data_IF_241937784195
#
_entry.id   IF_241937784195
#
_cell.length_a   1.000
_cell.length_b   1.000
_cell.length_c   1.000
_cell.angle_alpha   90.00
_cell.angle_beta   90.00
_cell.angle_gamma   90.00
#
_symmetry.space_group_name_H-M   'P 1'
#
loop_
_entity.id
_entity.type
_entity.pdbx_description
1 polymer ?
#
# COMPACT_ATOMS: atom_id res chain seq x y z
N UNK A 1 -10.05 -19.72 11.83
CA UNK A 1 -9.11 -19.53 10.89
C UNK A 1 -8.63 -20.35 10.11
N UNK A 2 -9.05 -21.03 9.84
CA UNK A 2 -8.65 -22.27 8.54
C UNK A 2 -8.16 -22.29 7.22
N UNK A 3 -8.70 -20.42 6.76
CA UNK A 3 -8.73 -19.64 5.55
C UNK A 3 -8.36 -18.40 6.02
N UNK A 4 -7.61 -18.01 6.59
CA UNK A 4 -7.41 -16.65 6.58
C UNK A 4 -7.33 -15.89 5.29
N UNK A 5 -8.13 -14.70 4.79
CA UNK A 5 -7.93 -14.02 3.91
C UNK A 5 -8.97 -14.39 2.76
N UNK A 6 -9.14 -15.13 2.73
CA UNK A 6 -10.12 -16.54 1.80
C UNK A 6 -11.08 -16.86 2.09
N UNK A 7 -12.28 -15.78 3.07
CA UNK A 7 -13.39 -15.56 3.09
C UNK A 7 -14.71 -15.16 1.39
N UNK A 8 -13.87 -14.35 1.28
CA UNK A 8 -15.03 -13.88 0.22
C UNK A 8 -14.01 -13.61 -1.64
N UNK A 9 -14.98 -14.52 -2.22
CA UNK A 9 -14.54 -14.07 -3.76
C UNK A 9 -13.79 -12.54 -4.25
N UNK A 10 -13.50 -12.61 -5.58
CA UNK A 10 -13.36 -10.89 -6.23
C UNK A 10 -14.75 -10.54 -6.26
N UNK A 11 -15.53 -10.82 -6.25
CA UNK A 11 -17.19 -10.64 -6.86
C UNK A 11 -17.54 -10.00 -5.38
N UNK A 12 -16.84 -9.95 -4.17
CA UNK A 12 -17.66 -10.16 -2.93
C UNK A 12 -18.44 -11.05 -2.02
N UNK A 13 -18.54 -12.23 -3.29
CA UNK A 13 -19.52 -12.98 -2.73
C UNK A 13 -18.80 -13.73 -1.21
N UNK A 14 -19.37 -14.30 -0.21
CA UNK A 14 -19.11 -15.06 1.00
C UNK A 14 -18.79 -15.94 0.38
N UNK A 15 -17.35 -17.20 0.94
CA UNK A 15 -16.93 -18.41 1.42
C UNK A 15 -17.08 -19.18 2.31
N UNK A 16 -17.45 -20.41 2.05
CA UNK A 16 -18.22 -21.09 2.90
C UNK A 16 -19.25 -20.76 4.26
N UNK A 17 -18.77 -20.56 5.22
CA UNK A 17 -19.50 -20.29 6.31
C UNK A 17 -19.43 -18.68 7.07
N UNK A 18 -18.77 -17.74 5.90
CA UNK A 18 -18.36 -16.72 6.67
C UNK A 18 -19.67 -16.29 6.74
N UNK A 19 -20.27 -15.94 6.25
CA UNK A 19 -21.65 -15.13 6.42
C UNK A 19 -22.36 -15.02 7.85
N UNK A 20 -22.14 -16.77 8.28
CA UNK A 20 -23.02 -17.61 9.61
C UNK A 20 -21.32 -16.98 10.84
N UNK A 21 -21.01 -16.71 10.54
CA UNK A 21 -19.58 -16.16 11.10
C UNK A 21 -19.64 -14.65 11.82
N UNK A 22 -20.21 -14.30 10.80
CA UNK A 22 -20.19 -12.52 10.87
C UNK A 22 -21.48 -12.53 11.61
N UNK A 23 -22.72 -12.98 11.68
CA UNK A 23 -24.13 -12.77 12.10
C UNK A 23 -23.76 -13.49 13.66
N UNK A 24 -23.16 -14.60 13.86
CA UNK A 24 -22.75 -15.05 14.91
C UNK A 24 -21.90 -13.78 15.86
N UNK A 25 -20.76 -13.36 15.59
CA UNK A 25 -20.00 -12.59 15.80
C UNK A 25 -20.93 -11.01 16.44
N UNK A 26 -21.82 -10.47 15.23
CA UNK A 26 -22.74 -9.23 15.53
C UNK A 26 -23.60 -9.29 16.69
N UNK A 27 -24.11 -10.67 16.71
CA UNK A 27 -24.96 -10.86 18.03
C UNK A 27 -24.34 -11.13 19.20
N UNK A 28 -22.98 -11.42 18.95
CA UNK A 28 -22.39 -11.43 20.72
C UNK A 28 -21.99 -9.84 20.79
N UNK A 29 -21.54 -9.00 19.90
CA UNK A 29 -21.42 -7.59 20.13
C UNK A 29 -22.68 -6.52 20.18
N UNK A 30 -24.01 -7.18 19.67
CA UNK A 30 -25.33 -6.53 20.74
C UNK A 30 -25.42 -6.47 22.14
N UNK A 31 -25.30 -7.97 22.44
CA UNK A 31 -25.05 -7.95 23.98
C UNK A 31 -24.22 -7.46 24.72
N UNK A 32 -22.41 -7.35 23.93
CA UNK A 32 -21.16 -7.57 24.64
C UNK A 32 -20.57 -6.14 23.96
N UNK A 33 -20.94 -5.21 23.61
CA UNK A 33 -20.19 -4.32 22.71
C UNK A 33 -18.89 -4.36 22.82
N UNK A 34 -17.98 -4.33 24.36
CA UNK A 34 -16.83 -4.36 24.36
C UNK A 34 -15.83 -5.46 24.75
N UNK A 35 -16.88 -6.70 23.81
CA UNK A 35 -15.84 -7.93 23.95
C UNK A 35 -14.56 -8.31 23.22
N UNK A 36 -13.55 -7.65 22.97
CA UNK A 36 -12.09 -8.04 22.57
C UNK A 36 -12.26 -8.92 21.46
N UNK A 37 -12.50 -10.16 21.94
CA UNK A 37 -12.17 -10.82 20.77
C UNK A 37 -13.38 -10.63 19.83
N UNK A 38 -14.09 -10.33 20.02
CA UNK A 38 -15.69 -10.17 19.28
C UNK A 38 -15.39 -9.17 17.90
N UNK A 39 -14.80 -8.14 18.28
CA UNK A 39 -14.35 -6.45 17.63
C UNK A 39 -13.22 -6.87 16.55
N UNK A 40 -12.10 -7.79 17.42
CA UNK A 40 -11.16 -8.35 16.43
C UNK A 40 -11.71 -9.14 15.04
N UNK A 41 -12.67 -10.27 15.84
CA UNK A 41 -12.65 -11.12 14.88
C UNK A 41 -14.03 -10.61 13.98
N UNK A 42 -14.71 -9.86 13.73
CA UNK A 42 -15.61 -9.36 13.00
C UNK A 42 -14.47 -7.84 12.04
N UNK A 43 -13.41 -7.71 12.45
CA UNK A 43 -12.68 -6.81 11.75
C UNK A 43 -12.13 -7.64 10.45
N UNK A 44 -11.49 -9.27 11.08
CA UNK A 44 -10.73 -10.36 9.99
C UNK A 44 -11.90 -10.94 9.40
N UNK A 45 -13.53 -10.94 9.86
CA UNK A 45 -14.43 -11.33 8.86
C UNK A 45 -14.92 -10.68 7.66
N UNK A 46 -14.66 -9.13 7.92
CA UNK A 46 -15.10 -8.71 6.88
C UNK A 46 -14.27 -7.42 5.87
N UNK A 47 -12.85 -7.12 6.93
CA UNK A 47 -11.86 -6.72 6.10
C UNK A 47 -11.69 -6.60 4.32
N UNK A 48 -11.61 -8.28 4.30
CA UNK A 48 -11.88 -8.57 2.25
C UNK A 48 -13.04 -8.28 2.34
N UNK A 49 -13.97 -7.94 2.39
CA UNK A 49 -15.35 -7.87 2.20
C UNK A 49 -15.09 -6.62 0.77
N UNK A 50 -16.70 -6.80 0.38
CA UNK A 50 -17.50 -5.23 -0.41
C UNK A 50 -17.91 -4.73 0.67
N UNK A 51 -18.29 -5.17 1.81
CA UNK A 51 -18.65 -4.57 3.01
C UNK A 51 -17.87 -4.12 4.20
N UNK A 52 -16.57 -3.61 4.30
CA UNK A 52 -15.65 -3.32 5.19
C UNK A 52 -16.23 -2.67 6.76
N UNK A 53 -17.17 -1.71 5.83
CA UNK A 53 -17.98 -0.65 6.77
C UNK A 53 -18.68 -1.49 8.18
N UNK A 54 -19.01 -2.42 7.85
CA UNK A 54 -19.93 -3.46 9.16
C UNK A 54 -18.71 -3.65 10.08
N UNK A 55 -17.38 -3.49 10.34
CA UNK A 55 -16.90 -3.22 11.16
C UNK A 55 -16.08 -2.35 11.97
N UNK A 56 -16.46 -1.31 10.79
CA UNK A 56 -16.22 0.49 11.42
C UNK A 56 -16.07 0.97 12.83
N UNK A 57 -17.71 0.64 13.50
CA UNK A 57 -17.76 0.62 15.28
C UNK A 57 -16.89 -0.31 15.71
N UNK A 58 -16.70 -1.41 15.31
CA UNK A 58 -15.68 -2.73 16.09
C UNK A 58 -14.36 -2.33 16.38
N UNK A 59 -13.78 -1.32 15.09
CA UNK A 59 -12.32 -0.94 14.94
C UNK A 59 -12.25 0.35 15.60
N UNK A 60 -13.43 1.25 15.51
CA UNK A 60 -13.38 2.14 16.68
C UNK A 60 -13.22 1.64 18.45
N UNK A 61 -13.83 0.83 18.58
CA UNK A 61 -14.35 0.33 20.00
C UNK A 61 -12.82 -0.01 20.52
N UNK A 62 -12.38 -1.27 19.37
CA UNK A 62 -11.08 -2.35 19.74
C UNK A 62 -9.80 -1.17 20.42
N UNK A 63 -9.81 0.10 19.29
CA UNK A 63 -8.69 0.84 19.72
C UNK A 63 -8.38 1.29 21.55
N UNK A 64 -8.89 1.09 21.73
CA UNK A 64 -9.47 1.54 23.51
C UNK A 64 -9.65 0.53 24.71
N UNK A 65 -9.84 -1.05 23.94
CA UNK A 65 -10.53 -1.76 25.01
C UNK A 65 -9.25 -2.66 25.39
N UNK A 66 -8.44 -3.10 24.82
CA UNK A 66 -7.32 -3.62 25.36
C UNK A 66 -5.50 -2.89 24.92
N UNK A 67 -5.45 -1.65 25.58
CA UNK A 67 -4.35 -0.93 25.17
C UNK A 67 -2.76 -1.04 25.61
N UNK A 68 -3.16 -2.34 26.25
CA UNK A 68 -1.53 -3.02 26.26
C UNK A 68 -1.27 -4.55 25.14
N UNK A 69 -2.28 -4.45 24.16
CA UNK A 69 -1.76 -5.79 22.66
C UNK A 69 -1.57 -5.07 21.71
N UNK A 70 -0.17 -5.03 21.82
CA UNK A 70 0.04 -3.92 20.42
C UNK A 70 -0.79 -4.72 18.58
N UNK A 71 -0.74 -5.90 18.89
CA UNK A 71 -1.65 -6.54 17.64
C UNK A 71 -3.45 -5.55 17.99
N UNK A 72 -4.06 -5.49 18.90
CA UNK A 72 -5.72 -5.61 18.81
C UNK A 72 -5.58 -4.11 18.86
N UNK A 73 -4.34 -3.15 19.30
CA UNK A 73 -4.09 -1.42 18.89
C UNK A 73 -3.80 -1.68 17.81
N UNK A 74 -3.23 -1.86 16.12
CA UNK A 74 -3.11 -2.28 15.65
C UNK A 74 -4.41 -2.32 14.64
N UNK A 75 -4.88 -3.62 15.25
CA UNK A 75 -6.05 -4.42 13.97
C UNK A 75 -7.08 -2.96 13.74
N UNK A 76 -7.43 -1.43 14.35
CA UNK A 76 -8.30 -1.08 13.56
C UNK A 76 -7.98 -0.46 12.21
N UNK A 77 -6.67 -0.37 11.96
CA UNK A 77 -6.00 -0.14 10.52
C UNK A 77 -6.78 -0.65 9.66
N UNK A 78 -6.68 -1.72 9.76
CA UNK A 78 -7.21 -2.77 8.52
C UNK A 78 -8.60 -2.66 7.80
N UNK A 79 -9.63 -1.92 9.16
CA UNK A 79 -10.88 -1.43 8.25
C UNK A 79 -10.68 -0.13 8.07
N UNK A 80 -9.81 0.73 8.76
CA UNK A 80 -9.57 2.26 8.39
C UNK A 80 -9.18 2.50 6.98
N UNK A 81 -8.14 1.68 6.24
CA UNK A 81 -7.65 2.03 4.60
C UNK A 81 -8.78 1.82 4.01
N UNK A 82 -9.57 0.27 4.50
CA UNK A 82 -10.67 -0.12 2.99
C UNK A 82 -12.31 1.05 3.14
N UNK A 83 -12.11 1.95 4.66
CA UNK A 83 -13.37 2.55 4.34
C UNK A 83 -12.38 4.45 4.04
N UNK A 84 -11.02 4.66 3.75
CA UNK A 84 -11.16 5.94 3.22
C UNK A 84 -10.06 6.53 4.11
N UNK A 85 -10.07 5.93 6.14
CA UNK A 85 -9.45 6.75 7.06
C UNK A 85 -7.78 6.69 7.10
N UNK A 86 -6.85 6.78 6.45
CA UNK A 86 -5.82 6.55 6.27
C UNK A 86 -5.19 7.19 7.71
N UNK A 87 -4.90 8.47 7.86
CA UNK A 87 -4.69 9.43 8.82
C UNK A 87 -5.14 7.92 10.44
N UNK A 88 -6.43 7.44 10.23
CA UNK A 88 -6.89 7.21 11.69
C UNK A 88 -5.59 5.42 11.39
N UNK A 89 -5.71 4.80 10.42
CA UNK A 89 -4.66 3.42 10.42
C UNK A 89 -3.14 3.85 10.87
N UNK A 90 -3.02 5.31 10.53
CA UNK A 90 -1.39 5.55 10.76
C UNK A 90 -1.54 5.59 12.13
N UNK A 91 -2.10 5.79 12.54
CA UNK A 91 -2.67 6.41 14.39
C UNK A 91 -1.97 5.05 15.11
N UNK A 92 -3.59 4.06 14.50
CA UNK A 92 -3.80 2.90 14.87
C UNK A 92 -2.26 2.02 15.01
N UNK A 93 -1.58 2.08 14.13
CA UNK A 93 -0.28 1.31 13.61
C UNK A 93 0.59 2.12 15.08
N UNK A 94 0.98 3.42 14.59
CA UNK A 94 2.08 4.35 15.70
C UNK A 94 1.61 4.08 17.15
N UNK A 95 0.15 3.85 17.65
CA UNK A 95 -0.03 3.31 18.72
C UNK A 95 0.55 1.91 19.41
N UNK A 96 0.26 1.15 18.17
CA UNK A 96 0.30 -0.38 18.44
C UNK A 96 2.04 -0.45 18.48
N UNK A 97 2.79 0.58 18.07
CA UNK A 97 4.65 0.74 17.78
C UNK A 97 5.27 0.69 19.15
N UNK A 98 4.11 1.48 19.80
CA UNK A 98 4.61 1.92 21.22
C UNK A 98 4.54 1.38 21.90
N UNK A 99 3.39 0.51 21.92
CA UNK A 99 3.03 -0.85 22.85
C UNK A 99 3.85 -2.01 22.37
N UNK A 100 4.64 -2.38 21.52
CA UNK A 100 5.76 -3.36 20.82
C UNK A 100 6.86 -2.84 21.29
N UNK A 101 7.21 -2.00 21.20
CA UNK A 101 8.28 -1.41 21.74
C UNK A 101 8.60 -1.51 23.26
N UNK A 102 7.56 -1.13 24.38
CA UNK A 102 7.38 -1.23 25.46
C UNK A 102 7.43 -2.51 25.92
N UNK A 103 6.89 -3.62 24.84
CA UNK A 103 7.32 -5.16 25.25
C UNK A 103 8.93 -5.29 24.67
N UNK A 104 8.90 -5.02 23.96
CA UNK A 104 10.24 -5.82 23.28
C UNK A 104 11.52 -5.23 24.34
N UNK A 105 11.12 -4.16 24.74
CA UNK A 105 12.22 -3.45 25.53
C UNK A 105 12.23 -4.81 27.55
N UNK A 106 11.27 -5.36 27.36
CA UNK A 106 10.88 -6.03 28.92
C UNK A 106 11.25 -7.72 28.44
N UNK A 107 11.45 -7.89 27.23
CA UNK A 107 11.14 -9.62 26.76
C UNK A 107 12.02 -9.56 25.55
N UNK A 108 12.51 -10.05 25.16
CA UNK A 108 13.64 -10.29 23.88
C UNK A 108 12.15 -11.36 22.90
N UNK A 109 12.41 -10.74 21.25
CA UNK A 109 11.22 -11.19 20.79
C UNK A 109 11.56 -12.71 20.43
N UNK A 110 10.33 -13.75 20.68
CA UNK A 110 10.39 -14.75 20.22
C UNK A 110 9.91 -14.33 18.66
N UNK A 111 10.76 -15.36 17.74
CA UNK A 111 10.50 -15.28 16.31
C UNK A 111 9.64 -14.32 15.31
N UNK A 112 8.05 -14.86 15.82
CA UNK A 112 6.73 -14.92 15.41
C UNK A 112 6.54 -13.17 15.62
N UNK A 113 6.63 -12.37 16.93
CA UNK A 113 6.35 -11.57 17.34
C UNK A 113 6.96 -10.43 16.79
N UNK A 114 8.62 -11.24 16.14
CA UNK A 114 9.22 -9.49 15.14
C UNK A 114 8.61 -9.43 13.94
N UNK A 115 7.59 -10.46 13.82
CA UNK A 115 6.24 -10.18 12.08
C UNK A 115 5.35 -9.57 12.04
N UNK A 116 5.14 -9.67 13.36
CA UNK A 116 3.60 -8.61 13.55
C UNK A 116 4.93 -6.98 13.95
N UNK A 117 5.45 -6.98 14.77
CA UNK A 117 6.47 -5.37 15.02
C UNK A 117 6.35 -4.77 13.70
N UNK A 118 7.23 -5.83 12.29
CA UNK A 118 7.23 -5.61 11.26
C UNK A 118 6.02 -5.38 10.59
N UNK A 119 5.33 -5.54 10.34
CA UNK A 119 3.94 -5.44 9.75
C UNK A 119 3.41 -4.84 10.60
N UNK A 120 2.91 -3.96 11.48
CA UNK A 120 2.85 -2.49 12.27
C UNK A 120 3.96 -1.50 11.56
N UNK A 121 5.05 -1.76 11.25
CA UNK A 121 5.91 -0.40 10.62
C UNK A 121 5.66 -0.49 9.39
N UNK A 122 5.67 -1.70 8.57
CA UNK A 122 4.90 -1.56 6.98
C UNK A 122 3.45 -1.30 6.86
N UNK A 123 2.76 -1.42 7.36
CA UNK A 123 1.05 -0.67 7.70
C UNK A 123 1.30 0.24 8.09
N UNK A 124 2.35 1.47 8.88
CA UNK A 124 2.31 2.82 9.27
C UNK A 124 2.37 3.40 7.85
N UNK A 125 3.77 2.84 7.70
CA UNK A 125 4.55 3.51 5.90
C UNK A 125 3.26 4.02 4.73
N UNK A 126 2.84 2.66 4.72
CA UNK A 126 1.70 3.08 3.61
C UNK A 126 0.60 3.53 4.11
N UNK A 127 0.16 3.24 5.38
CA UNK A 127 -1.26 4.29 5.95
C UNK A 127 -0.48 5.96 5.64
N UNK A 128 0.85 6.06 6.28
CA UNK A 128 0.94 7.20 6.45
C UNK A 128 1.58 7.84 4.73
N UNK A 129 1.56 7.04 3.93
CA UNK A 129 1.82 7.77 2.15
C UNK A 129 0.65 7.81 1.74
N UNK A 130 -0.35 7.14 2.00
CA UNK A 130 -1.67 7.51 1.50
C UNK A 130 -2.04 8.68 2.04
N UNK A 131 -1.90 8.84 3.01
CA UNK A 131 -2.46 10.30 4.16
C UNK A 131 -1.74 11.42 4.15
N UNK A 132 -0.45 11.20 2.75
CA UNK A 132 0.67 12.81 2.72
C UNK A 132 1.01 13.28 3.61
N UNK A 133 1.34 11.97 4.59
CA UNK A 133 2.76 12.18 5.72
C UNK A 133 4.18 11.50 5.49
N UNK A 134 5.02 12.30 4.54
CA UNK A 134 6.45 11.82 4.30
C UNK A 134 7.00 11.69 5.48
N UNK A 135 7.33 12.38 6.09
CA UNK A 135 8.32 12.08 7.53
C UNK A 135 7.88 11.24 8.20
N UNK A 136 6.56 10.72 8.31
CA UNK A 136 5.94 9.51 9.30
C UNK A 136 6.44 7.73 8.60
N UNK A 137 6.01 8.58 7.24
CA UNK A 137 6.11 6.81 6.07
C UNK A 137 7.46 6.79 5.83
N UNK A 138 8.46 7.93 6.28
CA UNK A 138 9.84 7.27 5.54
C UNK A 138 10.48 6.85 6.83
N UNK A 139 9.83 7.75 8.22
CA UNK A 139 10.32 7.19 9.51
C UNK A 139 9.96 5.56 9.63
N UNK A 140 8.53 5.40 9.76
CA UNK A 140 8.16 3.87 9.45
C UNK A 140 9.24 3.17 8.61
N UNK A 141 9.19 3.02 7.43
CA UNK A 141 10.07 2.23 6.36
C UNK A 141 11.22 1.96 6.85
N UNK A 142 11.95 3.37 7.61
CA UNK A 142 13.63 3.27 8.02
C UNK A 142 13.82 2.61 9.43
N UNK A 143 12.44 2.45 10.06
CA UNK A 143 12.65 1.65 11.39
C UNK A 143 12.44 0.38 11.18
N UNK A 144 11.61 -0.24 10.16
CA UNK A 144 11.45 -1.40 9.68
C UNK A 144 12.80 -1.90 8.81
N UNK A 145 13.80 -1.39 8.29
CA UNK A 145 15.01 -1.57 8.25
C UNK A 145 15.76 -1.86 8.96
N UNK A 146 16.04 -1.11 10.11
CA UNK A 146 16.63 -0.83 11.47
C UNK A 146 16.29 -2.26 12.23
N UNK A 147 15.14 -2.36 12.58
CA UNK A 147 14.41 -2.97 13.88
C UNK A 147 14.58 -4.29 13.26
N UNK A 148 14.21 -4.37 12.19
CA UNK A 148 14.49 -6.27 12.04
C UNK A 148 15.56 -6.57 12.27
N UNK A 149 15.42 -7.94 13.24
CA UNK A 149 16.73 -8.49 13.44
C UNK A 149 17.40 -9.49 11.96
N UNK A 150 18.92 -8.66 11.45
CA UNK A 150 19.28 -9.55 10.34
C UNK A 150 19.28 -10.93 10.31
N UNK A 151 19.38 -11.86 11.64
CA UNK A 151 19.19 -13.42 11.62
C UNK A 151 17.86 -13.94 11.50
N UNK A 152 17.09 -13.08 11.69
CA UNK A 152 14.93 -13.39 11.58
C UNK A 152 15.41 -13.33 9.88
N UNK A 153 15.86 -12.48 9.36
CA UNK A 153 15.52 -12.01 7.94
C UNK A 153 16.10 -13.27 7.17
N UNK A 154 17.36 -13.39 7.66
CA UNK A 154 17.83 -14.56 6.46
C UNK A 154 17.57 -15.48 6.80
N UNK A 155 16.70 -15.90 8.27
CA UNK A 155 15.80 -17.60 8.61
C UNK A 155 14.88 -17.39 7.33
N UNK A 156 14.19 -16.42 7.75
CA UNK A 156 12.86 -15.96 7.19
C UNK A 156 11.93 -14.94 5.41
N UNK A 157 13.15 -15.22 5.26
CA UNK A 157 13.42 -14.51 4.01
C UNK A 157 12.97 -14.64 2.81
N UNK A 158 12.16 -15.64 2.41
CA UNK A 158 11.32 -16.06 1.82
C UNK A 158 10.21 -15.52 1.75
N UNK A 159 9.62 -15.15 3.36
CA UNK A 159 8.30 -14.71 3.66
C UNK A 159 8.73 -13.08 4.38
N UNK A 160 9.24 -12.43 4.34
CA UNK A 160 9.65 -11.48 5.14
C UNK A 160 10.13 -10.41 4.23
N UNK A 161 11.18 -10.55 3.38
CA UNK A 161 12.46 -9.82 2.52
C UNK A 161 11.49 -9.37 2.13
N UNK A 162 10.44 -9.14 1.39
CA UNK A 162 9.53 -8.86 0.54
C UNK A 162 9.12 -7.63 0.84
N UNK A 163 8.65 -7.17 1.96
CA UNK A 163 7.83 -5.88 2.71
C UNK A 163 9.31 -5.10 3.07
N UNK A 164 10.53 -5.67 3.12
CA UNK A 164 11.47 -5.04 4.01
C UNK A 164 12.22 -3.42 2.88
N UNK A 165 11.59 -3.44 1.34
CA UNK A 165 12.14 -2.34 0.87
C UNK A 165 10.93 -1.22 0.49
N UNK A 166 10.49 -1.06 1.69
CA UNK A 166 9.11 0.14 1.59
C UNK A 166 9.75 1.47 1.59
N UNK A 167 11.19 1.23 2.00
CA UNK A 167 11.26 2.75 1.89
C UNK A 167 11.56 3.44 0.13
N UNK A 168 11.90 2.30 -0.81
CA UNK A 168 11.62 2.98 -1.97
C UNK A 168 10.73 3.40 -2.89
N UNK A 169 9.38 2.54 -2.04
CA UNK A 169 7.99 2.92 -2.18
C UNK A 169 7.38 4.68 -1.56
N UNK A 170 7.71 4.76 -0.31
CA UNK A 170 7.74 5.64 -0.08
C UNK A 170 8.87 7.12 -1.05
N UNK A 171 9.54 6.55 -1.12
CA UNK A 171 10.47 7.79 -2.16
C UNK A 171 9.97 8.01 -3.04
N UNK A 172 9.29 6.69 -4.20
CA UNK A 172 8.78 7.14 -5.39
C UNK A 172 7.49 7.84 -5.00
N UNK A 173 6.61 7.61 -3.84
CA UNK A 173 5.12 8.04 -3.81
C UNK A 173 5.29 9.35 -3.85
N UNK A 174 6.85 10.48 -2.96
CA UNK A 174 6.81 11.50 -2.60
C UNK A 174 7.82 12.29 -3.98
N UNK A 175 8.31 11.55 -4.66
CA UNK A 175 9.14 12.21 -5.63
C UNK A 175 10.31 12.44 -5.42
N UNK A 176 11.02 11.43 -4.31
CA UNK A 176 12.37 12.01 -4.24
C UNK A 176 13.69 11.26 -4.88
N UNK A 177 13.89 11.34 -6.61
CA UNK A 177 14.24 11.17 -7.23
C UNK A 177 16.02 10.82 -6.82
N UNK A 178 16.38 11.83 -6.78
CA UNK A 178 18.13 11.73 -6.19
C UNK A 178 18.39 11.34 -4.83
N UNK A 179 17.40 11.05 -4.05
CA UNK A 179 17.44 9.91 -2.45
C UNK A 179 17.66 8.50 -2.91
N UNK A 180 16.80 8.28 -3.95
CA UNK A 180 16.53 7.14 -4.64
C UNK A 180 17.90 6.60 -5.14
N UNK A 181 18.61 7.49 -6.16
CA UNK A 181 19.64 7.48 -6.35
C UNK A 181 20.59 7.51 -5.97
N UNK A 182 20.45 8.11 -5.05
CA UNK A 182 21.58 8.02 -3.28
C UNK A 182 21.84 6.82 -2.37
N UNK A 183 20.37 6.07 -2.52
CA UNK A 183 20.33 5.00 -1.31
C UNK A 183 21.55 3.80 -1.86
N UNK A 184 21.75 3.58 -0.97
CA UNK A 184 23.19 2.31 -0.53
C UNK A 184 22.78 0.87 -1.32
N UNK A 185 23.48 -0.13 -1.84
CA UNK A 185 23.21 -1.77 -2.63
C UNK A 185 22.79 -2.60 -1.06
N UNK A 186 21.77 -3.40 -1.37
CA UNK A 186 21.24 -3.88 -0.88
C UNK A 186 22.58 -5.20 -0.30
N UNK A 187 22.99 -5.95 0.74
CA UNK A 187 23.80 -7.55 0.70
C UNK A 187 22.36 -8.70 -0.57
N UNK A 188 24.15 -9.31 -0.87
CA UNK A 188 23.71 -10.13 -2.27
C UNK A 188 22.56 -10.95 -2.07
N UNK A 189 22.28 -11.32 -0.07
CA UNK A 189 21.05 -12.53 -0.14
C UNK A 189 19.67 -12.03 -0.13
N UNK A 190 19.45 -10.09 0.18
CA UNK A 190 18.23 -9.10 -0.09
C UNK A 190 17.63 -9.23 -1.45
N UNK A 191 17.01 -10.41 -1.78
CA UNK A 191 16.83 -10.55 -3.23
C UNK A 191 15.84 -9.94 -4.01
N UNK A 192 14.67 -9.51 -3.34
CA UNK A 192 13.56 -9.04 -3.63
C UNK A 192 13.78 -7.26 -3.08
N UNK A 193 14.47 -7.04 -2.19
CA UNK A 193 14.60 -5.17 -1.91
C UNK A 193 15.96 -5.50 -3.20
N UNK A 194 17.02 -6.27 -3.93
CA UNK A 194 17.69 -5.52 -4.69
C UNK A 194 17.06 -5.00 -6.01
N UNK A 195 15.65 -6.29 -5.96
CA UNK A 195 14.83 -5.93 -7.48
C UNK A 195 14.12 -4.59 -7.27
N UNK A 196 13.67 -4.61 -6.39
CA UNK A 196 13.00 -3.17 -5.83
C UNK A 196 13.79 -2.06 -5.75
N UNK A 197 14.98 -1.81 -5.70
CA UNK A 197 15.86 -1.05 -5.92
C UNK A 197 15.99 -0.69 -7.29
N UNK A 198 16.45 -1.68 -7.65
CA UNK A 198 16.41 -1.27 -9.36
C UNK A 198 15.30 -0.82 -9.94
N UNK A 199 13.74 -1.68 -9.78
CA UNK A 199 12.86 -1.00 -10.04
C UNK A 199 12.66 1.10 -9.84
N UNK A 200 12.95 0.81 -8.23
CA UNK A 200 12.91 2.30 -7.58
C UNK A 200 14.10 3.08 -8.76
N UNK A 201 15.31 2.69 -9.17
CA UNK A 201 16.21 3.30 -9.51
C UNK A 201 15.76 3.49 -10.96
N UNK A 202 15.04 2.92 -11.57
CA UNK A 202 14.53 3.13 -13.03
C UNK A 202 13.98 4.12 -13.20
N UNK A 203 12.60 4.27 -12.26
CA UNK A 203 11.20 5.20 -11.99
C UNK A 203 12.23 6.72 -11.92
N UNK A 204 13.33 6.69 -11.04
CA UNK A 204 13.62 7.83 -10.77
C UNK A 204 14.61 8.16 -11.64
N UNK A 205 15.03 7.20 -12.88
CA UNK A 205 15.88 7.86 -13.79
C UNK A 205 14.90 7.95 -14.88
N UNK A 206 13.94 7.65 -15.35
CA UNK A 206 13.01 8.03 -16.04
C UNK A 206 12.16 9.35 -15.68
N UNK A 207 11.78 9.78 -14.44
CA UNK A 207 10.97 10.96 -14.49
C UNK A 207 11.90 12.08 -14.42
N UNK A 208 13.53 12.16 -14.32
CA UNK A 208 14.64 12.84 -14.24
C UNK A 208 14.99 12.79 -15.72
N UNK A 209 14.34 12.45 -16.41
CA UNK A 209 14.86 12.68 -18.35
C UNK A 209 16.31 11.57 -18.46
N UNK A 210 16.47 10.98 -17.88
CA UNK A 210 17.82 10.13 -17.79
C UNK A 210 17.12 8.32 -18.36
N UNK A 211 16.48 8.19 -19.67
CA UNK A 211 15.70 7.03 -20.24
C UNK A 211 16.73 6.34 -20.59
N UNK A 212 18.23 6.50 -20.85
CA UNK A 212 19.55 5.51 -20.95
C UNK A 212 19.70 4.28 -19.91
N UNK A 213 19.80 5.19 -18.72
CA UNK A 213 20.05 5.18 -17.25
C UNK A 213 19.24 4.13 -16.88
N UNK A 214 17.79 5.00 -17.10
CA UNK A 214 16.81 4.18 -16.70
C UNK A 214 16.32 2.42 -17.35
N UNK A 215 16.58 2.75 -18.85
CA UNK A 215 16.68 1.32 -19.83
C UNK A 215 17.93 0.39 -18.80
N UNK A 216 19.00 1.05 -18.39
CA UNK A 216 20.67 0.12 -17.42
C UNK A 216 19.40 -0.30 -16.10
N UNK A 217 18.52 -0.25 -15.64
CA UNK A 217 18.22 0.33 -14.25
C UNK A 217 17.21 -1.12 -14.51
N UNK A 218 16.02 -0.97 -15.46
CA UNK A 218 15.18 -2.27 -16.00
C UNK A 218 15.64 -3.43 -16.79
N UNK A 219 17.06 -3.82 -16.96
CA UNK A 219 17.78 -4.91 -17.36
C UNK A 219 18.13 -5.54 -16.14
N UNK A 220 18.63 -4.71 -15.46
CA UNK A 220 19.00 -4.98 -13.87
C UNK A 220 18.52 -5.50 -13.09
N UNK A 221 16.90 -4.95 -13.22
CA UNK A 221 15.39 -5.31 -12.41
C UNK A 221 15.41 -6.30 -12.68
N UNK A 222 15.17 -6.91 -14.31
CA UNK A 222 14.64 -8.04 -14.29
C UNK A 222 16.15 -9.78 -14.49
N UNK A 223 17.39 -8.99 -14.21
CA UNK A 223 18.46 -9.94 -14.22
C UNK A 223 18.41 -10.35 -12.39
N UNK A 224 17.79 -9.13 -11.38
CA UNK A 224 17.72 -9.30 -10.06
C UNK A 224 16.29 -10.40 -9.97
N UNK A 225 15.41 -10.04 -10.78
CA UNK A 225 13.75 -10.55 -10.24
C UNK A 225 14.06 -12.13 -10.81
N UNK A 226 14.94 -12.66 -12.25
CA UNK A 226 15.44 -14.26 -12.26
C UNK A 226 16.25 -14.71 -10.82
N UNK A 227 17.05 -14.05 -10.20
CA UNK A 227 17.95 -15.03 -9.10
C UNK A 227 16.68 -14.92 -7.80
N UNK A 228 15.54 -14.68 -7.94
CA UNK A 228 14.46 -14.80 -6.67
C UNK A 228 14.01 -15.95 -7.16
N UNK A 229 13.87 -17.15 -5.87
CA UNK A 229 13.28 -18.49 -5.81
C UNK A 229 11.49 -18.24 -5.94
N UNK A 230 10.78 -19.32 -6.79
CA UNK A 230 9.48 -19.19 -6.88
C UNK A 230 8.28 -19.41 -5.70
N UNK A 231 9.43 -19.81 -5.23
CA UNK A 231 8.53 -20.00 -3.74
C UNK A 231 8.79 -19.01 -2.55
N UNK A 232 9.49 -17.73 -3.10
CA UNK A 232 9.14 -16.51 -2.19
C UNK A 232 8.00 -15.71 -1.99
N UNK A 233 7.31 -15.15 -1.35
CA UNK A 233 5.71 -14.61 -0.82
C UNK A 233 6.41 -13.45 -0.66
N UNK A 234 5.27 -12.26 -0.75
CA UNK A 234 4.85 -11.42 -0.20
C UNK A 234 3.62 -11.12 0.56
N UNK A 235 3.24 -11.34 1.51
CA UNK A 235 2.18 -11.60 1.88
C UNK A 235 1.75 -13.12 1.90
N UNK A 236 0.38 -12.62 1.03
CA UNK A 236 -0.54 -13.47 0.69
C UNK A 236 -0.06 -13.94 -1.02
N UNK A 237 0.91 -13.30 -1.62
CA UNK A 237 1.14 -12.94 -3.21
C UNK A 237 2.59 -13.76 -3.33
N UNK A 238 2.96 -14.42 -4.46
CA UNK A 238 4.49 -14.56 -4.39
C UNK A 238 4.79 -13.86 -5.05
N UNK A 239 6.31 -13.51 -5.32
CA UNK A 239 6.95 -12.07 -5.64
C UNK A 239 6.86 -12.23 -7.09
N UNK A 240 6.80 -13.52 -7.83
CA UNK A 240 6.79 -13.05 -9.23
C UNK A 240 5.19 -13.25 -9.99
N UNK A 241 4.06 -12.90 -8.58
CA UNK A 241 2.93 -12.53 -9.11
C UNK A 241 2.57 -11.00 -8.93
N UNK A 242 4.03 -10.61 -7.78
CA UNK A 242 3.59 -8.67 -7.52
C UNK A 242 4.70 -8.24 -8.93
N UNK A 243 5.85 -8.90 -9.02
CA UNK A 243 6.68 -7.98 -9.81
C UNK A 243 6.59 -7.68 -11.42
N UNK A 244 5.42 -8.60 -11.41
CA UNK A 244 5.04 -8.26 -12.91
C UNK A 244 4.39 -6.14 -13.13
N UNK A 245 4.11 -5.72 -11.48
CA UNK A 245 2.89 -4.89 -11.75
C UNK A 245 4.19 -3.61 -11.77
N UNK A 246 5.62 -3.89 -10.82
CA UNK A 246 6.63 -2.87 -11.36
C UNK A 246 7.45 -3.40 -12.36
N UNK A 247 7.09 -4.22 -13.10
CA UNK A 247 7.55 -4.67 -14.56
C UNK A 247 7.01 -3.39 -15.43
N UNK A 248 5.21 -3.53 -15.32
CA UNK A 248 4.67 -2.67 -15.98
C UNK A 248 4.84 -1.12 -15.85
N UNK A 249 5.11 -0.45 -14.53
CA UNK A 249 5.31 0.59 -14.18
C UNK A 249 6.54 1.29 -14.76
N UNK A 250 7.47 0.35 -14.39
CA UNK A 250 9.25 1.02 -15.53
C UNK A 250 8.77 1.13 -16.28
N UNK A 251 8.25 0.29 -17.61
CA UNK A 251 7.72 -0.03 -18.81
C UNK A 251 7.15 1.60 -19.21
N UNK A 252 6.22 1.34 -18.53
CA UNK A 252 5.34 2.65 -18.53
C UNK A 252 5.62 3.91 -18.72
N UNK A 253 6.09 4.47 -17.79
CA UNK A 253 6.94 5.77 -17.41
C UNK A 253 8.25 5.76 -18.47
N UNK A 254 8.81 4.39 -18.69
CA UNK A 254 9.92 4.99 -20.01
C UNK A 254 9.20 5.01 -21.44
N UNK A 255 8.54 4.39 -21.65
CA UNK A 255 7.44 4.30 -23.07
C UNK A 255 7.26 5.97 -22.93
N UNK A 256 6.70 6.43 -21.97
CA UNK A 256 5.85 7.50 -22.19
C UNK A 256 7.08 8.43 -21.83
N UNK A 257 8.68 8.98 -21.29
CA UNK A 257 9.07 9.36 -21.80
C UNK A 257 10.07 9.59 -22.84
N UNK A 258 9.98 8.57 -24.00
CA UNK A 258 10.52 8.15 -24.99
C UNK A 258 9.17 8.57 -25.94
N UNK A 259 8.14 9.16 -25.77
CA UNK A 259 7.03 9.86 -26.77
C UNK A 259 6.15 8.86 -26.96
N UNK A 260 6.10 7.44 -26.45
CA UNK A 260 5.57 5.93 -27.14
C UNK A 260 4.10 6.34 -26.27
N UNK A 261 3.54 7.07 -26.20
CA UNK A 261 2.37 7.32 -25.05
C UNK A 261 1.58 6.66 -25.16
N UNK A 262 0.69 5.81 -26.08
CA UNK A 262 -0.27 5.23 -26.07
C UNK A 262 0.10 3.71 -26.16
N UNK A 263 1.65 3.18 -25.93
CA UNK A 263 2.01 2.18 -25.71
C UNK A 263 2.31 1.95 -24.46
N UNK A 264 2.83 3.44 -24.11
CA UNK A 264 3.01 3.50 -22.61
C UNK A 264 1.49 3.00 -21.68
N UNK A 265 0.21 3.94 -22.16
CA UNK A 265 -0.99 3.05 -21.72
C UNK A 265 -1.30 2.10 -21.84
N UNK A 266 -0.95 1.58 -23.04
CA UNK A 266 -1.32 -0.08 -22.92
C UNK A 266 -0.60 -1.01 -21.95
N UNK A 267 0.70 -0.90 -21.31
CA UNK A 267 1.70 -1.50 -20.95
C UNK A 267 0.87 -1.01 -19.36
N UNK A 268 0.46 0.41 -18.66
CA UNK A 268 -0.17 0.06 -17.55
C UNK A 268 -1.55 -0.13 -17.41
N UNK A 269 -2.25 -0.28 -18.61
CA UNK A 269 -3.45 -0.79 -18.50
C UNK A 269 -3.33 -2.58 -17.61
N UNK A 270 -2.08 -3.29 -18.57
CA UNK A 270 -1.41 -4.54 -18.39
C UNK A 270 -1.07 -4.86 -16.66
N UNK A 271 -0.65 -3.68 -16.36
CA UNK A 271 -0.33 -3.44 -14.67
C UNK A 271 -1.34 -3.49 -13.99
N UNK A 272 -2.04 -2.92 -14.27
CA UNK A 272 -3.46 -2.82 -13.45
C UNK A 272 -4.16 -3.79 -13.82
N UNK A 273 -4.41 -4.63 -14.35
CA UNK A 273 -4.52 -5.93 -14.35
C UNK A 273 -4.56 -6.76 -13.78
N UNK A 274 -2.63 -6.62 -13.57
CA UNK A 274 -1.72 -7.27 -13.03
C UNK A 274 -1.82 -7.06 -11.33
N UNK A 275 -2.04 -5.71 -10.88
CA UNK A 275 -2.44 -5.65 -9.72
C UNK A 275 -3.81 -5.81 -9.26
N UNK A 276 -4.94 -6.14 -9.80
CA UNK A 276 -5.83 -6.44 -10.00
C UNK A 276 -6.41 -7.74 -9.88
N UNK A 277 -5.59 -8.77 -9.92
CA UNK A 277 -5.37 -10.14 -10.32
C UNK A 277 -4.46 -10.47 -8.85
N UNK A 278 -3.75 -9.94 -8.13
CA UNK A 278 -3.54 -10.36 -6.69
C UNK A 278 -4.41 -10.53 -5.66
N UNK A 279 -4.11 -11.58 -4.80
CA UNK A 279 -4.79 -11.82 -3.74
C UNK A 279 -4.36 -10.88 -2.58
N UNK A 280 -6.02 -10.39 -1.85
CA UNK A 280 -6.21 -9.41 -0.85
C UNK A 280 -4.71 -9.29 0.32
N UNK A 281 -4.24 -8.34 0.50
CA UNK A 281 -3.32 -7.79 1.12
C UNK A 281 -3.51 -6.70 2.12
N UNK A 282 -2.80 -7.05 3.30
CA UNK A 282 -3.20 -4.95 4.34
C UNK A 282 -1.76 -5.40 4.71
N UNK A 283 -0.92 -4.54 4.63
CA UNK A 283 -0.95 -3.12 3.32
C UNK A 283 -1.27 -3.76 2.05
N UNK A 284 -1.89 -3.74 0.72
CA UNK A 284 -1.49 -4.34 -0.24
C UNK A 284 0.33 -4.45 -0.62
N UNK A 285 -0.07 -6.06 -1.48
CA UNK A 285 1.58 -6.64 -1.46
C UNK A 285 2.19 -5.39 -2.80
N UNK A 286 1.62 -4.74 -2.89
CA UNK A 286 1.90 -3.60 -3.82
C UNK A 286 1.84 -2.37 -3.13
N UNK A 287 2.60 -1.40 -2.81
CA UNK A 287 2.54 -0.38 -2.06
C UNK A 287 1.91 1.19 -2.68
N UNK A 288 2.08 0.70 -4.12
CA UNK A 288 1.61 1.96 -5.26
C UNK A 288 0.72 1.74 -6.24
N UNK A 289 -0.39 2.25 -6.05
CA UNK A 289 -1.51 1.67 -7.33
C UNK A 289 -1.44 2.32 -8.46
N UNK A 290 -0.95 1.02 -9.76
CA UNK A 290 -0.82 1.96 -10.92
C UNK A 290 -1.46 2.44 -11.37
N UNK A 291 -2.66 2.54 -11.20
CA UNK A 291 -3.58 3.72 -10.99
C UNK A 291 -3.31 5.19 -11.08
N UNK A 292 -3.08 5.66 -10.31
CA UNK A 292 -2.06 6.94 -9.81
C UNK A 292 -1.13 7.18 -11.14
N UNK A 293 -0.21 6.50 -10.92
CA UNK A 293 0.50 6.50 -12.03
C UNK A 293 0.07 7.09 -14.05
N UNK A 294 -0.64 6.41 -14.14
CA UNK A 294 -1.31 5.87 -15.30
C UNK A 294 -2.27 6.98 -15.19
N UNK A 295 -2.89 7.39 -14.26
CA UNK A 295 -3.98 8.52 -14.17
C UNK A 295 -3.02 9.79 -14.36
N UNK A 296 -2.06 10.09 -13.75
CA UNK A 296 -1.07 11.45 -13.74
C UNK A 296 -0.68 11.57 -15.68
N UNK A 297 -0.22 10.21 -15.97
CA UNK A 297 0.16 10.52 -16.97
C UNK A 297 -0.48 10.29 -18.07
N UNK A 298 -1.78 10.28 -18.08
CA UNK A 298 -2.92 10.43 -19.16
C UNK A 298 -3.24 11.91 -19.42
N UNK A 299 -3.28 12.50 -17.78
CA UNK A 299 -3.26 14.09 -17.21
C UNK A 299 -2.11 15.27 -18.21
N UNK A 300 -1.16 14.15 -18.43
CA UNK A 300 -0.12 14.95 -18.78
C UNK A 300 -0.32 14.85 -20.26
N UNK A 301 -0.54 14.09 -21.11
CA UNK A 301 -1.23 13.60 -22.60
C UNK A 301 -2.51 14.22 -22.76
N UNK A 302 -2.95 15.24 -21.82
CA UNK A 302 -4.25 15.88 -22.28
C UNK A 302 -5.51 14.83 -22.53
N UNK A 303 -5.52 13.62 -21.90
CA UNK A 303 -6.54 12.97 -21.90
C UNK A 303 -7.64 12.76 -20.54
N UNK A 304 -7.82 13.49 -20.58
CA UNK A 304 -8.55 14.17 -19.18
C UNK A 304 -9.56 13.23 -19.05
N UNK A 305 -10.32 12.67 -19.74
CA UNK A 305 -11.97 11.70 -19.57
C UNK A 305 -11.54 10.52 -19.64
N UNK A 306 -10.24 9.70 -20.04
CA UNK A 306 -9.65 8.69 -19.87
C UNK A 306 -8.92 9.09 -18.31
N UNK A 307 -8.47 9.94 -17.72
CA UNK A 307 -7.62 10.01 -16.12
C UNK A 307 -8.67 9.83 -15.30
N UNK A 308 -10.13 10.66 -15.50
CA UNK A 308 -11.04 10.80 -14.67
C UNK A 308 -11.63 9.17 -14.55
N UNK A 309 -11.60 8.84 -15.72
CA UNK A 309 -12.04 6.90 -15.45
C UNK A 309 -11.34 6.48 -14.66
N UNK A 310 -9.98 6.64 -15.12
CA UNK A 310 -9.41 5.32 -14.03
C UNK A 310 -8.98 6.03 -12.82
N UNK A 311 -9.23 7.24 -12.31
CA UNK A 311 -9.08 7.72 -10.99
C UNK A 311 -10.90 7.69 -10.06
N UNK A 312 -11.60 7.56 -10.84
CA UNK A 312 -13.01 6.76 -10.30
C UNK A 312 -13.18 5.29 -9.96
N UNK A 313 -12.50 4.69 -10.68
CA UNK A 313 -12.04 3.17 -10.24
C UNK A 313 -11.17 2.98 -9.16
N UNK A 314 -10.25 3.77 -9.04
CA UNK A 314 -9.08 3.75 -8.18
C UNK A 314 -10.03 3.91 -6.94
N UNK A 315 -11.06 5.27 -6.89
CA UNK A 315 -11.69 5.39 -5.74
C UNK A 315 -12.84 5.00 -5.36
N UNK A 316 -13.35 3.83 -6.43
CA UNK A 316 -14.00 2.48 -5.67
C UNK A 316 -13.21 1.26 -4.80
N UNK A 317 -11.82 1.29 -5.04
CA UNK A 317 -10.66 0.28 -4.51
C UNK A 317 -9.92 0.58 -3.27
N UNK A 318 -9.55 1.92 -3.18
CA UNK A 318 -8.75 2.75 -2.59
C UNK A 318 -10.10 3.98 -2.06
N UNK A 319 -10.97 3.73 -1.12
CA UNK A 319 -11.85 4.72 -0.89
C UNK A 319 -10.89 6.18 -0.35
N UNK A 320 -12.26 7.27 -0.99
CA UNK A 320 -11.10 8.29 -0.71
C UNK A 320 -9.97 8.64 -0.38
N UNK A 321 -8.87 8.17 -0.59
CA UNK A 321 -7.30 8.59 -1.11
C UNK A 321 -6.98 9.67 -1.47
N UNK A 322 -6.48 10.23 -0.99
CA UNK A 322 -6.26 12.08 -1.52
C UNK A 322 -5.43 12.64 -2.47
N UNK A 323 -4.63 10.80 -3.14
CA UNK A 323 -3.57 11.35 -4.38
C UNK A 323 -5.17 11.21 -5.77
N UNK A 324 -5.53 10.04 -5.63
CA UNK A 324 -6.84 10.24 -6.43
C UNK A 324 -7.84 11.30 -6.71
N UNK A 325 -8.42 11.29 -5.20
CA UNK A 325 -8.74 12.64 -5.53
C UNK A 325 -8.05 13.72 -5.92
N UNK A 326 -6.88 14.15 -5.56
CA UNK A 326 -6.33 14.97 -5.94
C UNK A 326 -6.59 14.87 -7.73
N UNK A 327 -6.41 13.80 -8.62
CA UNK A 327 -6.05 13.61 -9.88
C UNK A 327 -7.67 13.95 -10.31
N UNK A 328 -8.56 13.34 -9.73
CA UNK A 328 -10.18 13.33 -10.19
C UNK A 328 -10.68 14.71 -10.08
N UNK A 329 -9.96 15.76 -9.35
CA UNK A 329 -10.16 17.30 -9.13
C UNK A 329 -9.41 18.00 -10.50
N UNK A 330 -8.15 17.63 -10.62
CA UNK A 330 -7.56 18.38 -11.75
C UNK A 330 -7.74 17.75 -13.23
N UNK A 331 -8.91 16.79 -13.09
CA UNK A 331 -8.80 15.84 -14.45
C UNK A 331 -10.52 16.92 -14.71
N UNK A 332 -11.04 17.15 -13.58
CA UNK A 332 -12.53 17.43 -13.95
C UNK A 332 -12.31 19.14 -14.32
N UNK A 333 -12.05 19.68 -13.41
CA UNK A 333 -10.90 21.02 -13.87
C UNK A 333 -10.66 21.50 -15.43
N UNK A 334 -9.62 20.47 -15.59
CA UNK A 334 -9.28 20.31 -17.39
C UNK A 334 -10.17 20.16 -18.19
N UNK A 335 -11.66 19.49 -17.73
CA UNK A 335 -12.61 19.66 -18.70
C UNK A 335 -14.01 20.39 -18.47
N UNK A 336 -13.65 21.43 -17.65
CA UNK A 336 -14.42 22.59 -17.70
C UNK A 336 -15.78 22.19 -16.06
N UNK A 337 -15.13 21.15 -15.61
CA UNK A 337 -16.35 20.89 -14.73
C UNK A 337 -16.03 21.21 -13.16
N UNK A 338 -16.06 22.73 -13.05
CA UNK A 338 -15.70 23.59 -12.11
C UNK A 338 -16.77 23.02 -10.76
N UNK A 339 -17.68 22.68 -10.77
CA UNK A 339 -18.89 22.69 -9.57
C UNK A 339 -18.57 21.01 -9.28
N UNK A 340 -18.51 20.51 -9.33
CA UNK A 340 -17.82 19.02 -9.63
C UNK A 340 -16.45 18.75 -9.27
N UNK A 341 -15.97 19.80 -9.45
CA UNK A 341 -14.12 19.63 -8.59
C UNK A 341 -14.42 20.13 -7.78
N UNK A 342 -15.02 21.13 -7.52
CA UNK A 342 -15.47 21.70 -5.70
C UNK A 342 -16.08 20.76 -4.71
N UNK A 343 -16.92 19.88 -5.33
CA UNK A 343 -17.97 19.05 -4.77
C UNK A 343 -16.80 17.76 -3.51
N UNK A 344 -15.47 17.62 -4.48
CA UNK A 344 -14.33 16.89 -3.54
C UNK A 344 -13.79 17.99 -2.76
N UNK A 345 -13.59 19.00 -2.52
CA UNK A 345 -12.84 19.66 -1.23
C UNK A 345 -12.70 19.00 -0.03
N UNK A 346 -14.53 18.73 0.60
CA UNK A 346 -14.33 18.28 1.86
C UNK A 346 -13.84 17.17 1.78
N UNK A 347 -13.79 16.60 0.87
CA UNK A 347 -13.30 14.72 0.65
C UNK A 347 -11.59 15.05 1.03
N UNK A 348 -10.68 15.59 0.07
CA UNK A 348 -9.50 15.89 0.37
C UNK A 348 -9.01 16.66 1.30
N UNK A 349 -10.25 17.62 2.16
CA UNK A 349 -9.42 17.98 3.55
C UNK A 349 -9.25 17.03 4.40
N UNK A 350 -10.58 16.28 4.44
CA UNK A 350 -10.06 15.03 5.84
C UNK A 350 -9.04 14.04 4.82
N UNK A 351 -8.50 13.80 3.94
CA UNK A 351 -8.27 12.84 3.03
C UNK A 351 -6.48 13.39 3.37
N UNK A 352 -6.41 14.78 3.53
CA UNK A 352 -4.56 14.80 4.15
C UNK A 352 -5.20 15.86 5.30
N UNK A 353 -5.44 15.77 6.13
CA UNK A 353 -6.33 16.36 7.37
C UNK A 353 -4.81 16.47 8.24
N UNK A 354 -3.62 15.41 8.12
CA UNK A 354 -2.32 14.93 8.81
C UNK A 354 -0.97 15.19 8.08
N UNK A 355 -1.66 15.58 6.51
CA UNK A 355 -0.36 15.75 5.60
C UNK A 355 0.99 16.35 6.02
N UNK A 356 2.01 16.38 5.97
CA UNK A 356 3.20 17.31 5.28
C UNK A 356 3.58 17.52 4.51
N UNK A 357 2.68 16.98 3.60
CA UNK A 357 2.98 16.78 1.54
C UNK A 357 1.97 17.44 1.06
N UNK A 358 1.20 18.59 0.83
CA UNK A 358 0.25 18.65 -0.01
C UNK A 358 0.54 18.05 -1.50
N UNK A 359 -0.14 16.83 -2.10
CA UNK A 359 0.53 16.58 -3.70
C UNK A 359 -0.18 17.70 -5.04
N UNK A 360 0.39 17.76 -5.89
CA UNK A 360 0.00 18.49 -6.56
C UNK A 360 -0.71 17.80 -8.11
N UNK A 361 -0.40 16.20 -8.08
CA UNK A 361 -0.77 15.09 -9.01
C UNK A 361 -0.81 14.02 -8.29
N UNK A 362 -1.41 12.97 -8.81
CA UNK A 362 -1.96 11.66 -7.96
C UNK A 362 -0.39 10.89 -8.27
N UNK A 363 0.54 11.07 -9.16
CA UNK A 363 1.64 10.71 -9.25
C UNK A 363 3.26 12.27 -9.28
N UNK A 364 3.87 11.96 -8.22
CA UNK A 364 5.38 12.90 -9.04
C UNK A 364 5.94 12.52 -10.20
N UNK A 365 5.62 11.36 -10.81
CA UNK A 365 6.04 10.78 -11.94
C UNK A 365 5.74 12.22 -13.30
N UNK A 366 4.85 12.86 -13.06
CA UNK A 366 5.04 14.63 -13.71
C UNK A 366 6.23 15.32 -14.02
N UNK A 367 7.01 15.71 -15.03
CA UNK A 367 8.02 16.41 -14.97
C UNK A 367 7.74 17.67 -14.23
#
# INVERSE_FOLDING_TARGET
NLQPWDYWTDAGEPRGRIGEIVEVVQGVLETQPRHPGANHFLIHAVEASAQPELAVEAADRLSTIVPGAGHLVHMPSHIYIRVGRYADAARSNQNAIEVDRAYLAQAPPPGLYAAYYGHNLHFLAFASMMSGNFEQALGAARDLEAEMPEEALREWAGLIEGIMPATFHVLIRFGKWEQILAEPDYPEWRLVSRAVRRYARSIANSALGRTAEARVELAAFEAAWAEIPEDWWIFNNRVHQVLPVAEAMINGELLFREGRHDEAFAVLREGVVAEDNLVYDEPPAWMLPVRHALGALLMSDGRYSAAEAVYREDLERNRDNGWALTGLKLALQAQQRGLEAEELAPRLARAFNTADTHPTSSCYCEP
#
